data_IF_743683387788
#
_entry.id   IF_743683387788
#
_cell.length_a   1.000
_cell.length_b   1.000
_cell.length_c   1.000
_cell.angle_alpha   90.00
_cell.angle_beta   90.00
_cell.angle_gamma   90.00
#
_symmetry.space_group_name_H-M   'P 1'
#
loop_
_entity.id
_entity.type
_entity.pdbx_description
1 polymer ?
#
# COMPACT_ATOMS: atom_id res chain seq x y z
N UNK A 1 19.62 -3.45 14.90
CA UNK A 1 18.05 -3.13 14.60
C UNK A 1 17.31 -3.10 15.83
N UNK A 2 16.48 -1.90 15.96
CA UNK A 2 15.96 -1.77 17.24
C UNK A 2 14.56 -2.99 17.12
N UNK A 3 13.86 -2.85 18.31
CA UNK A 3 12.90 -4.08 17.97
C UNK A 3 11.48 -3.22 17.95
N UNK A 4 10.44 -3.62 17.10
CA UNK A 4 9.63 -2.77 16.62
C UNK A 4 8.34 -3.09 18.04
N UNK A 5 7.66 -1.77 18.53
CA UNK A 5 6.50 -2.25 19.14
C UNK A 5 5.76 -3.10 18.71
N UNK A 6 4.59 -3.54 19.35
CA UNK A 6 3.53 -4.56 19.50
C UNK A 6 2.31 -4.00 18.51
N UNK A 7 2.36 -2.45 18.72
CA UNK A 7 1.35 -1.40 17.78
C UNK A 7 2.23 -1.57 16.30
N UNK A 8 3.47 -1.28 16.11
CA UNK A 8 3.86 -1.05 14.91
C UNK A 8 3.80 -2.30 14.05
N UNK A 9 4.29 -3.14 14.69
CA UNK A 9 4.43 -4.53 14.39
C UNK A 9 2.79 -5.16 13.72
N UNK A 10 1.71 -4.92 14.51
CA UNK A 10 0.45 -5.42 14.02
C UNK A 10 0.06 -4.24 12.47
N UNK A 11 0.26 -3.24 13.02
CA UNK A 11 -0.07 -2.03 11.44
C UNK A 11 0.60 -2.50 10.18
N UNK A 12 2.13 -3.23 10.56
CA UNK A 12 2.45 -3.37 9.28
C UNK A 12 2.13 -4.71 9.13
N UNK A 13 1.77 -5.84 10.10
CA UNK A 13 0.72 -7.13 9.33
C UNK A 13 -0.10 -6.99 8.99
N UNK A 14 -1.24 -6.16 9.67
CA UNK A 14 -2.00 -5.48 8.50
C UNK A 14 -2.37 -4.88 7.46
N UNK A 15 -1.07 -4.18 7.15
CA UNK A 15 -0.77 -3.42 5.57
C UNK A 15 0.02 -4.53 4.56
N UNK A 16 0.60 -5.60 5.17
CA UNK A 16 0.81 -6.41 4.27
C UNK A 16 -0.38 -7.38 4.09
N UNK A 17 -0.99 -7.90 4.65
CA UNK A 17 -2.13 -8.57 4.57
C UNK A 17 -3.25 -7.79 3.35
N UNK A 18 -3.72 -6.60 3.83
CA UNK A 18 -4.48 -6.08 3.09
C UNK A 18 -3.88 -5.85 1.94
N UNK A 19 -2.72 -5.04 1.18
CA UNK A 19 -1.89 -4.97 0.26
C UNK A 19 -1.61 -5.77 -0.32
N UNK A 20 -1.97 -7.32 0.51
CA UNK A 20 -1.48 -8.73 -0.48
C UNK A 20 -2.77 -9.33 -0.90
N UNK A 21 -3.85 -8.87 -0.14
CA UNK A 21 -5.35 -9.26 -1.27
C UNK A 21 -5.70 -7.84 -2.30
N UNK A 22 -5.43 -6.96 -1.88
CA UNK A 22 -5.74 -6.32 -3.34
C UNK A 22 -4.72 -6.33 -4.37
N UNK A 23 -3.40 -6.73 -4.38
CA UNK A 23 -2.55 -7.23 -5.03
C UNK A 23 -2.84 -8.65 -5.59
N UNK A 24 -3.55 -9.56 -5.13
CA UNK A 24 -3.95 -10.74 -5.82
C UNK A 24 -5.30 -9.83 -6.19
N UNK A 25 -6.39 -9.55 -6.21
CA UNK A 25 -7.57 -9.29 -6.49
C UNK A 25 -6.93 -8.17 -8.09
N UNK A 26 -6.36 -7.35 -8.40
CA UNK A 26 -5.41 -6.82 -9.03
C UNK A 26 -4.37 -7.39 -10.34
N UNK A 27 -4.19 -8.31 -9.63
CA UNK A 27 -3.69 -9.46 -10.50
C UNK A 27 -4.61 -10.35 -11.37
N UNK A 28 -5.31 -11.11 -10.59
CA UNK A 28 -6.41 -11.94 -11.26
C UNK A 28 -7.55 -11.68 -11.78
N UNK A 29 -8.13 -10.19 -10.92
CA UNK A 29 -8.97 -9.54 -11.82
C UNK A 29 -8.52 -8.48 -12.63
N UNK A 30 -7.33 -8.61 -13.14
CA UNK A 30 -7.28 -7.38 -14.31
C UNK A 30 -8.40 -7.62 -15.77
N UNK A 31 -8.11 -8.04 -16.51
CA UNK A 31 -8.44 -8.36 -17.44
C UNK A 31 -10.41 -8.73 -17.06
N UNK A 32 -10.71 -9.05 -16.13
CA UNK A 32 -12.17 -8.87 -15.63
C UNK A 32 -12.98 -8.24 -15.27
N UNK A 33 -12.01 -6.50 -15.11
CA UNK A 33 -12.56 -5.92 -14.20
C UNK A 33 -12.19 -4.32 -15.20
N UNK A 34 -11.73 -4.65 -16.72
CA UNK A 34 -10.81 -3.32 -16.98
C UNK A 34 -12.15 -2.54 -17.77
N UNK A 35 -13.21 -3.08 -18.28
CA UNK A 35 -14.62 -2.54 -18.99
C UNK A 35 -14.83 -1.21 -17.69
N UNK A 36 -15.03 -2.40 -16.82
CA UNK A 36 -16.13 -1.67 -15.45
C UNK A 36 -15.53 -0.36 -15.10
N UNK A 37 -13.77 -0.84 -14.54
CA UNK A 37 -13.19 0.31 -13.99
C UNK A 37 -12.74 1.67 -15.27
N UNK A 38 -12.82 1.17 -16.44
CA UNK A 38 -12.28 2.09 -17.66
C UNK A 38 -10.84 2.25 -17.42
N UNK A 39 -10.10 1.00 -16.84
CA UNK A 39 -8.80 1.19 -16.72
C UNK A 39 -7.71 0.41 -17.55
N UNK A 40 -6.33 0.15 -18.17
CA UNK A 40 -6.39 -0.74 -18.90
C UNK A 40 -5.69 -2.05 -17.99
N UNK A 41 -6.20 -3.15 -18.64
CA UNK A 41 -6.08 -4.11 -17.84
C UNK A 41 -4.34 -4.31 -17.29
N UNK A 42 -3.30 -4.14 -18.06
CA UNK A 42 -2.06 -3.98 -17.76
C UNK A 42 -1.67 -3.51 -16.90
N UNK A 43 -2.24 -2.10 -15.91
CA UNK A 43 -2.50 -1.12 -15.58
C UNK A 43 -2.59 -1.56 -14.12
N UNK A 44 -3.44 -2.38 -14.23
CA UNK A 44 -4.06 -2.96 -12.51
C UNK A 44 -2.91 -4.09 -12.52
N UNK A 45 -2.73 -5.39 -14.04
CA UNK A 45 -1.67 -6.12 -13.62
C UNK A 45 -0.54 -5.68 -12.78
N UNK A 46 0.04 -5.25 -13.32
CA UNK A 46 1.54 -4.49 -13.37
C UNK A 46 1.79 -3.82 -11.73
N UNK A 47 0.43 -3.06 -11.37
CA UNK A 47 0.60 -2.72 -9.70
C UNK A 47 0.13 -3.54 -9.00
N UNK A 48 -0.43 -5.06 -9.09
CA UNK A 48 -0.48 -5.79 -8.83
C UNK A 48 0.74 -6.79 -8.08
N UNK A 49 1.34 -7.22 -9.00
CA UNK A 49 2.63 -7.63 -9.41
C UNK A 49 3.75 -6.26 -8.29
N UNK A 50 3.57 -5.13 -8.72
CA UNK A 50 4.54 -4.19 -8.00
C UNK A 50 4.39 -4.37 -6.54
N UNK A 51 3.03 -4.94 -5.89
CA UNK A 51 2.56 -5.05 -4.74
C UNK A 51 3.36 -6.35 -3.73
N UNK A 52 3.74 -7.25 -4.36
CA UNK A 52 4.66 -8.14 -4.14
C UNK A 52 5.69 -8.26 -3.49
N UNK A 53 6.76 -7.53 -4.05
CA UNK A 53 7.70 -7.01 -3.26
C UNK A 53 7.77 -6.46 -2.22
N UNK A 54 6.37 -5.40 -1.76
CA UNK A 54 6.10 -4.49 -1.04
C UNK A 54 5.89 -5.42 0.28
N UNK A 55 4.83 -6.23 -0.09
CA UNK A 55 3.87 -7.35 1.03
C UNK A 55 5.39 -8.19 1.30
N UNK A 56 6.18 -8.60 1.07
CA UNK A 56 6.89 -9.37 1.08
C UNK A 56 7.77 -8.86 2.13
N UNK A 57 8.36 -7.60 1.71
CA UNK A 57 8.91 -6.83 2.63
C UNK A 57 8.43 -6.63 4.41
N UNK A 58 7.00 -6.44 4.27
CA UNK A 58 6.42 -5.96 5.61
C UNK A 58 5.93 -7.32 6.26
N UNK A 59 5.68 -8.35 5.54
CA UNK A 59 5.62 -9.27 6.07
C UNK A 59 6.79 -10.10 6.83
N UNK A 60 8.22 -9.88 6.33
CA UNK A 60 9.07 -10.06 7.25
C UNK A 60 10.09 -9.66 7.74
N UNK A 61 9.57 -7.98 7.84
CA UNK A 61 9.73 -7.01 8.98
C UNK A 61 8.98 -7.71 10.38
N UNK A 62 7.20 -7.65 10.01
CA UNK A 62 6.65 -7.80 10.79
C UNK A 62 6.54 -9.15 11.68
N UNK A 63 7.38 -10.05 10.91
CA UNK A 63 7.97 -11.78 11.40
C UNK A 63 8.95 -11.77 12.47
N UNK A 64 9.94 -10.62 11.76
CA UNK A 64 11.69 -10.77 12.82
C UNK A 64 10.95 -9.76 13.54
N UNK A 65 10.21 -8.47 13.99
CA UNK A 65 10.01 -7.60 14.89
C UNK A 65 11.00 -6.83 15.20
N UNK A 66 11.93 -6.55 13.94
CA UNK A 66 12.98 -5.74 14.21
C UNK A 66 13.39 -5.06 12.78
N UNK A 67 13.81 -3.60 13.10
CA UNK A 67 13.99 -3.02 11.88
C UNK A 67 14.56 -1.60 12.00
N UNK A 68 15.47 -1.11 11.54
CA UNK A 68 16.11 0.18 11.23
C UNK A 68 15.26 1.29 11.03
N UNK A 69 14.93 2.37 12.06
CA UNK A 69 14.04 3.46 11.71
C UNK A 69 14.05 3.90 9.90
N UNK A 70 14.86 4.34 9.25
CA UNK A 70 15.22 4.45 8.08
C UNK A 70 14.18 3.34 7.05
N UNK A 71 14.45 2.30 7.60
CA UNK A 71 13.48 1.42 6.50
C UNK A 71 11.87 1.73 7.00
N UNK A 72 11.43 1.66 7.94
CA UNK A 72 9.93 2.53 8.57
C UNK A 72 9.69 3.32 7.52
N UNK A 73 10.46 4.29 7.43
CA UNK A 73 10.29 5.34 7.01
C UNK A 73 10.36 5.42 5.47
N UNK A 74 11.10 4.71 4.70
CA UNK A 74 10.97 4.30 3.51
C UNK A 74 9.73 3.55 3.03
N UNK A 75 9.64 2.52 4.02
CA UNK A 75 7.65 2.17 3.89
C UNK A 75 6.67 3.18 4.03
N UNK A 76 6.74 4.69 5.01
CA UNK A 76 6.01 5.72 4.70
C UNK A 76 5.96 6.11 3.10
N UNK A 77 7.48 6.64 2.85
CA UNK A 77 7.31 7.10 1.80
C UNK A 77 6.79 6.48 0.23
N UNK A 78 7.14 5.41 0.30
CA UNK A 78 6.54 4.09 -0.78
C UNK A 78 4.95 4.47 -0.56
N UNK A 79 4.50 4.61 0.63
CA UNK A 79 2.81 4.72 0.60
C UNK A 79 2.53 5.62 0.65
N UNK A 80 2.97 6.87 1.01
CA UNK A 80 2.66 8.16 0.55
C UNK A 80 2.74 8.82 -1.16
N UNK A 81 3.75 7.56 -2.08
CA UNK A 81 4.45 7.57 -2.83
C UNK A 81 3.36 7.00 -3.87
N UNK A 82 2.68 5.90 -3.44
CA UNK A 82 1.48 5.03 -3.93
C UNK A 82 0.26 5.51 -4.20
N UNK A 83 0.16 6.67 -2.94
CA UNK A 83 -1.23 7.20 -2.90
C UNK A 83 -1.18 8.47 -3.72
N UNK A 84 -0.13 9.13 -4.49
CA UNK A 84 0.24 10.14 -5.03
C UNK A 84 0.12 9.87 -6.48
N UNK A 85 0.89 8.19 -6.83
CA UNK A 85 -0.01 7.78 -7.85
C UNK A 85 -1.00 7.32 -8.23
N UNK A 86 -1.87 7.13 -7.50
CA UNK A 86 -3.27 6.64 -7.69
C UNK A 86 -4.29 7.72 -7.29
N UNK A 87 -4.10 9.26 -7.23
CA UNK A 87 -4.34 10.27 -7.21
C UNK A 87 -3.62 10.44 -8.59
N UNK A 88 -3.00 10.57 -9.50
CA UNK A 88 -2.76 10.55 -10.78
C UNK A 88 -3.21 9.75 -11.74
N UNK A 89 -3.59 8.53 -11.18
CA UNK A 89 -4.26 7.13 -12.19
C UNK A 89 -5.94 7.55 -12.34
N UNK A 90 -6.52 8.37 -11.04
CA UNK A 90 -7.60 8.86 -10.64
C UNK A 90 -8.20 10.07 -11.48
N UNK A 91 -7.22 11.00 -11.28
CA UNK A 91 -7.81 12.35 -11.87
C UNK A 91 -6.76 13.09 -13.16
N UNK A 92 -5.81 12.29 -13.55
CA UNK A 92 -4.58 12.89 -14.17
C UNK A 92 -5.04 12.64 -15.88
N UNK A 93 -4.74 13.17 -16.55
CA UNK A 93 -4.93 13.08 -18.24
C UNK A 93 -4.82 11.89 -18.84
N UNK A 94 -3.80 10.74 -17.91
CA UNK A 94 -3.64 9.59 -18.92
C UNK A 94 -4.82 8.72 -19.18
N UNK A 95 -5.93 8.23 -17.98
CA UNK A 95 -6.00 7.18 -17.72
C UNK A 95 -7.48 7.20 -18.04
N UNK A 96 -8.17 8.35 -17.95
CA UNK A 96 -9.53 8.60 -18.16
C UNK A 96 -10.48 7.43 -17.33
N UNK A 97 -10.36 6.95 -15.84
CA UNK A 97 -10.99 5.80 -15.37
C UNK A 97 -12.63 6.40 -15.33
N UNK A 98 -13.68 5.17 -15.51
CA UNK A 98 -14.95 5.03 -14.77
C UNK A 98 -15.26 5.81 -13.75
N UNK A 99 -16.71 5.95 -13.45
CA UNK A 99 -16.81 6.37 -12.08
C UNK A 99 -16.58 5.54 -11.18
N UNK A 100 -16.88 4.12 -11.04
CA UNK A 100 -16.10 2.97 -10.69
C UNK A 100 -14.69 2.84 -10.18
N UNK A 101 -14.18 3.30 -11.65
CA UNK A 101 -12.86 2.64 -11.75
C UNK A 101 -12.05 4.05 -10.50
N UNK A 102 -12.44 5.39 -10.43
CA UNK A 102 -12.37 6.65 -9.82
C UNK A 102 -12.53 5.91 -8.38
N UNK A 103 -14.01 5.86 -7.67
CA UNK A 103 -14.44 5.18 -6.70
C UNK A 103 -13.30 3.69 -6.27
N UNK A 104 -12.39 2.55 -6.98
CA UNK A 104 -11.61 1.77 -6.40
C UNK A 104 -10.83 2.10 -6.32
N UNK A 105 -10.02 3.15 -7.16
CA UNK A 105 -8.71 3.98 -7.08
C UNK A 105 -8.80 4.77 -5.89
N UNK A 106 -9.56 5.53 -5.58
CA UNK A 106 -9.33 6.01 -4.26
C UNK A 106 -9.66 5.36 -3.00
N UNK A 107 -10.36 4.66 -2.99
CA UNK A 107 -10.90 3.61 -1.50
C UNK A 107 -9.19 2.87 -1.37
N UNK A 108 -8.95 2.45 -2.25
CA UNK A 108 -7.63 1.62 -2.26
C UNK A 108 -6.34 2.65 -1.84
N UNK A 109 -6.45 4.13 -2.44
CA UNK A 109 -5.64 4.75 -1.88
C UNK A 109 -5.54 5.49 -0.22
N UNK A 110 -7.40 5.92 -0.18
CA UNK A 110 -7.46 6.17 1.41
C UNK A 110 -7.23 4.98 1.95
N UNK A 111 -6.97 3.71 1.82
CA UNK A 111 -6.80 2.75 2.86
C UNK A 111 -4.89 2.93 2.88
N UNK A 112 -4.45 3.32 1.97
CA UNK A 112 -3.04 3.36 1.77
C UNK A 112 -2.27 4.12 2.90
N UNK A 113 -3.21 5.43 3.05
CA UNK A 113 -3.12 6.89 3.11
C UNK A 113 -3.15 6.21 5.01
N UNK A 114 -4.18 5.53 5.65
CA UNK A 114 -4.20 5.48 7.09
C UNK A 114 -3.26 4.45 7.17
N UNK A 115 -2.47 3.56 6.37
CA UNK A 115 -1.41 2.78 6.84
C UNK A 115 -0.29 3.47 6.98
N UNK A 116 0.01 4.53 6.38
CA UNK A 116 1.13 5.64 6.17
C UNK A 116 0.98 6.29 7.58
N UNK A 117 -0.37 7.28 7.69
CA UNK A 117 -0.21 7.69 9.36
C UNK A 117 -0.21 6.37 10.12
N UNK A 118 -0.44 5.88 9.91
CA UNK A 118 -0.39 4.42 11.25
C UNK A 118 0.95 4.34 11.74
N UNK A 119 1.73 4.11 10.84
CA UNK A 119 2.90 3.84 10.63
C UNK A 119 3.82 5.09 11.12
N UNK A 120 3.52 6.38 10.85
CA UNK A 120 3.98 7.59 11.31
C UNK A 120 3.62 7.66 12.86
N UNK A 121 2.36 7.03 13.40
CA UNK A 121 2.43 7.43 14.99
C UNK A 121 2.91 6.22 15.85
N UNK A 122 3.20 5.04 15.11
CA UNK A 122 3.93 4.00 15.57
C UNK A 122 5.22 4.52 15.04
N UNK A 123 5.97 4.77 14.81
CA UNK A 123 7.15 5.44 15.08
C UNK A 123 7.66 6.35 15.45
N UNK A 124 6.67 7.30 15.77
CA UNK A 124 6.82 8.49 16.41
C UNK A 124 7.11 8.04 18.04
N UNK A 125 5.58 7.11 18.56
CA UNK A 125 5.48 6.49 19.75
C UNK A 125 6.75 5.83 20.49
N UNK A 126 7.20 5.05 19.00
CA UNK A 126 8.40 4.37 19.78
C UNK A 126 9.65 4.94 19.49
N UNK A 127 10.07 6.12 19.38
CA UNK A 127 11.31 7.03 19.55
C UNK A 127 10.55 8.26 20.92
N UNK A 128 9.89 8.34 20.97
CA UNK A 128 9.64 9.14 22.58
C UNK A 128 9.77 7.84 23.49
N UNK A 129 9.59 5.95 23.49
CA UNK A 129 9.58 5.73 24.75
C UNK A 129 11.20 4.98 24.65
N UNK A 130 12.19 5.69 23.87
CA UNK A 130 13.26 5.52 24.21
C UNK A 130 14.07 6.75 24.80
#
# INVERSE_FOLDING_TARGET
MPALSSYLRKVLLADAVVSGAAGLVMIGGADLTHDLLGLPSALLFWAGVALIPFVTLLAMIARVGRAPVWLIAAIIVTNFAWVAGSLFVAFGPAFGPSLFGQVFVIAQAAIVAVFAELQIIGLRRSSAAA
#
